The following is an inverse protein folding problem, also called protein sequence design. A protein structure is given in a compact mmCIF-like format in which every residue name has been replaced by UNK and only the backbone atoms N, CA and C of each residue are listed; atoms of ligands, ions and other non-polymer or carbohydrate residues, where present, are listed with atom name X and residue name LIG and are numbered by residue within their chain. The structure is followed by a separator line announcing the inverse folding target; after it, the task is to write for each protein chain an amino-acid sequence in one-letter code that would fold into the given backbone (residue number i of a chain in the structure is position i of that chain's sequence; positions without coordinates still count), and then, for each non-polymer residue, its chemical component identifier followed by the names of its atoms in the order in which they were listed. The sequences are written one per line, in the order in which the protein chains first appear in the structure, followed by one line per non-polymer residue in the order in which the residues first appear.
data_IF_087278585944
#
_entry.id   IF_087278585944
#
_cell.length_a   1.000
_cell.length_b   1.000
_cell.length_c   1.000
_cell.angle_alpha   90.00
_cell.angle_beta   90.00
_cell.angle_gamma   90.00
#
_symmetry.space_group_name_H-M   'P 1'
#
loop_
_entity.id
_entity.type
_entity.pdbx_description
1 polymer ?
#
# COMPACT_ATOMS: atom_id res chain seq x y z
N UNK A 1 36.09 -26.12 -16.83
CA UNK A 1 35.29 -26.91 -16.80
C UNK A 1 33.46 -27.34 -15.57
N UNK A 2 33.02 -26.65 -15.41
CA UNK A 2 32.09 -26.83 -14.55
C UNK A 2 31.43 -27.94 -13.82
N UNK A 3 30.87 -27.94 -12.93
CA UNK A 3 30.14 -29.55 -12.05
C UNK A 3 28.70 -29.09 -12.51
N UNK A 4 28.34 -30.43 -12.92
CA UNK A 4 26.78 -30.10 -13.26
C UNK A 4 26.45 -29.72 -12.16
N UNK A 5 24.94 -28.77 -12.80
CA UNK A 5 24.79 -28.28 -11.87
C UNK A 5 22.80 -28.81 -11.27
N UNK A 6 22.67 -29.94 -11.76
CA UNK A 6 21.69 -30.86 -11.24
C UNK A 6 22.25 -31.76 -10.07
N UNK A 7 23.86 -31.90 -10.50
CA UNK A 7 24.38 -32.36 -9.00
C UNK A 7 24.48 -31.49 -7.54
N UNK A 8 24.70 -30.26 -7.71
CA UNK A 8 24.42 -29.18 -7.22
C UNK A 8 23.47 -28.97 -6.52
N UNK A 9 21.62 -28.70 -7.32
CA UNK A 9 20.93 -28.81 -6.96
C UNK A 9 20.25 -29.58 -5.85
N UNK A 10 20.94 -31.12 -6.48
CA UNK A 10 20.46 -32.54 -5.29
C UNK A 10 21.31 -32.35 -3.94
N UNK A 11 22.41 -32.04 -3.89
CA UNK A 11 23.24 -31.73 -3.05
C UNK A 11 22.19 -30.33 -2.06
N UNK A 12 22.14 -29.42 -2.53
CA UNK A 12 21.69 -28.15 -2.53
C UNK A 12 20.30 -28.77 -1.22
N UNK A 13 19.83 -29.36 -2.43
CA UNK A 13 18.03 -29.92 -1.67
C UNK A 13 18.10 -30.87 -0.10
N UNK A 14 19.53 -31.41 -0.27
CA UNK A 14 19.90 -32.27 0.67
C UNK A 14 20.30 -31.97 1.98
N UNK A 15 21.33 -30.75 1.39
CA UNK A 15 21.99 -30.14 3.01
C UNK A 15 20.77 -28.79 3.42
N UNK A 16 20.08 -28.51 2.62
CA UNK A 16 18.84 -27.74 2.96
C UNK A 16 17.30 -27.93 2.42
N UNK A 17 16.84 -29.42 3.14
CA UNK A 17 15.43 -29.55 2.97
C UNK A 17 14.53 -28.97 3.64
N UNK A 18 14.60 -27.93 4.34
CA UNK A 18 13.28 -26.76 4.91
C UNK A 18 13.20 -25.87 3.82
N UNK A 19 14.43 -25.01 3.23
CA UNK A 19 14.51 -24.09 2.35
C UNK A 19 13.52 -24.55 1.34
N UNK A 20 12.31 -23.90 1.22
CA UNK A 20 11.23 -23.85 0.67
C UNK A 20 11.97 -22.79 -1.07
N UNK A 21 12.91 -23.33 -1.54
CA UNK A 21 13.10 -22.52 -3.02
C UNK A 21 12.50 -22.88 -3.87
N UNK A 22 12.39 -21.34 -4.71
CA UNK A 22 11.79 -21.52 -5.98
C UNK A 22 12.61 -22.79 -7.25
N UNK A 23 12.22 -23.53 -8.10
CA UNK A 23 13.18 -24.20 -8.97
C UNK A 23 14.10 -22.82 -9.98
N UNK A 24 13.48 -21.62 -9.64
CA UNK A 24 14.05 -20.60 -10.49
C UNK A 24 15.51 -20.43 -9.55
N UNK A 25 14.85 -20.04 -8.26
CA UNK A 25 16.14 -19.88 -7.21
C UNK A 25 17.04 -20.82 -7.13
N UNK A 26 16.54 -22.01 -6.98
CA UNK A 26 17.86 -23.36 -7.33
C UNK A 26 18.77 -23.34 -8.58
N UNK A 27 18.27 -23.08 -9.49
CA UNK A 27 18.85 -23.20 -10.66
C UNK A 27 19.69 -21.82 -10.89
N UNK A 28 19.10 -20.50 -10.23
CA UNK A 28 20.61 -19.75 -10.16
C UNK A 28 21.45 -19.71 -9.06
N UNK A 29 21.22 -20.67 -8.12
CA UNK A 29 22.03 -20.62 -6.94
C UNK A 29 22.91 -21.94 -7.53
N UNK A 30 23.03 -23.21 -8.67
CA UNK A 30 23.51 -24.08 -8.86
C UNK A 30 24.01 -23.53 -10.03
N UNK A 31 23.83 -22.00 -11.20
CA UNK A 31 24.34 -21.71 -12.08
C UNK A 31 25.62 -20.93 -11.07
N UNK A 32 25.58 -20.46 -9.94
CA UNK A 32 26.74 -19.33 -9.37
C UNK A 32 27.99 -20.16 -8.83
N UNK A 33 27.14 -21.90 -8.16
CA UNK A 33 27.95 -22.64 -7.31
C UNK A 33 28.38 -23.88 -8.40
N UNK A 34 28.30 -24.23 -9.32
CA UNK A 34 28.45 -25.09 -10.19
C UNK A 34 29.93 -24.75 -10.70
N UNK A 35 29.91 -23.26 -11.26
CA UNK A 35 31.39 -22.85 -11.55
C UNK A 35 32.98 -22.82 -10.81
N UNK A 36 32.39 -22.87 -9.73
CA UNK A 36 33.48 -23.00 -8.31
C UNK A 36 34.62 -24.26 -7.91
N UNK A 37 33.56 -25.45 -7.85
CA UNK A 37 34.03 -26.69 -7.85
C UNK A 37 35.10 -26.92 -9.16
N UNK A 38 35.80 -28.00 -9.20
CA UNK A 38 36.36 -29.03 -10.04
C UNK A 38 35.41 -29.63 -11.06
N UNK A 39 35.66 -29.90 -11.79
CA UNK A 39 34.40 -30.69 -12.71
C UNK A 39 34.41 -32.62 -12.45
N UNK A 40 35.06 -32.73 -11.57
CA UNK A 40 35.22 -34.13 -11.28
C UNK A 40 34.89 -34.20 -9.78
N UNK A 41 34.78 -32.73 -9.23
CA UNK A 41 34.17 -33.02 -7.50
C UNK A 41 33.54 -33.70 -6.79
N UNK A 42 33.76 -34.36 -6.33
CA UNK A 42 32.81 -35.46 -5.34
C UNK A 42 31.75 -34.32 -4.16
N UNK A 43 31.05 -35.31 -3.74
CA UNK A 43 29.62 -34.58 -3.36
C UNK A 43 30.47 -33.64 -2.08
N UNK A 44 31.41 -34.23 -1.27
CA UNK A 44 31.95 -33.06 -0.05
C UNK A 44 32.60 -32.03 -0.84
N UNK A 45 33.42 -31.85 -1.80
CA UNK A 45 33.49 -30.04 -2.41
C UNK A 45 32.65 -29.67 -2.45
N UNK A 46 31.28 -30.61 -3.28
CA UNK A 46 29.88 -29.17 -3.46
C UNK A 46 29.32 -29.13 -2.20
N UNK A 47 29.45 -29.70 -1.52
CA UNK A 47 28.73 -29.22 -0.11
C UNK A 47 29.71 -28.54 0.57
N UNK A 48 30.72 -28.14 0.57
CA UNK A 48 31.75 -27.42 1.26
C UNK A 48 31.24 -26.01 0.30
N UNK A 49 31.61 -25.61 -1.16
CA UNK A 49 30.85 -24.58 -2.24
C UNK A 49 29.76 -24.48 -1.21
N UNK A 50 28.63 -25.15 -1.59
CA UNK A 50 27.07 -25.00 -0.87
C UNK A 50 27.48 -23.93 0.59
N UNK A 51 28.04 -24.73 1.59
CA UNK A 51 28.22 -23.96 3.18
C UNK A 51 28.81 -22.65 2.95
N UNK A 52 29.96 -22.78 2.18
CA UNK A 52 30.82 -21.20 2.02
C UNK A 52 29.99 -20.36 1.61
N UNK A 53 29.00 -20.88 0.69
CA UNK A 53 28.10 -19.45 -0.06
C UNK A 53 26.84 -19.49 1.05
N UNK A 54 26.68 -20.37 1.89
CA UNK A 54 25.59 -20.14 3.05
C UNK A 54 25.89 -19.40 4.28
N UNK A 55 27.20 -19.21 4.62
CA UNK A 55 27.97 -18.84 5.30
C UNK A 55 27.67 -17.33 5.25
N UNK A 56 27.75 -16.63 4.17
CA UNK A 56 27.97 -15.69 3.13
C UNK A 56 26.51 -14.81 2.77
N UNK A 57 25.86 -15.59 2.59
CA UNK A 57 24.33 -15.55 2.40
C UNK A 57 23.37 -16.98 2.80
N UNK A 58 22.93 -16.86 3.85
CA UNK A 58 21.65 -18.09 4.47
C UNK A 58 20.70 -18.46 3.35
N UNK A 59 20.75 -19.82 2.65
CA UNK A 59 20.00 -20.11 2.30
C UNK A 59 18.61 -20.16 2.63
N UNK A 60 18.61 -20.49 4.22
CA UNK A 60 17.05 -20.17 3.95
C UNK A 60 16.32 -18.65 4.83
N UNK A 61 17.22 -17.93 4.87
CA UNK A 61 16.84 -16.37 4.75
C UNK A 61 16.14 -15.98 3.46
N UNK A 62 17.08 -16.66 2.02
CA UNK A 62 16.50 -16.20 0.77
C UNK A 62 15.21 -16.80 0.68
N UNK A 63 15.06 -18.19 1.16
CA UNK A 63 14.29 -19.14 0.94
C UNK A 63 12.63 -17.90 1.80
N UNK A 64 13.13 -17.34 3.06
CA UNK A 64 11.80 -16.81 3.75
C UNK A 64 11.57 -14.87 3.14
N UNK A 65 12.69 -14.41 2.66
CA UNK A 65 12.35 -13.12 1.83
C UNK A 65 11.48 -13.65 1.19
N UNK A 66 12.08 -14.94 -0.16
CA UNK A 66 11.12 -15.26 -1.32
C UNK A 66 9.77 -15.12 -0.70
N UNK A 67 9.38 -16.37 0.08
CA UNK A 67 8.21 -16.54 0.69
C UNK A 67 7.59 -15.18 1.35
N UNK A 68 7.98 -14.55 1.75
CA UNK A 68 7.36 -13.07 2.47
C UNK A 68 7.43 -12.34 1.46
N UNK A 69 7.87 -11.92 0.37
CA UNK A 69 7.70 -11.23 -1.22
C UNK A 69 6.44 -12.12 -1.68
N UNK A 70 6.58 -13.21 -1.66
CA UNK A 70 5.01 -14.05 -2.28
C UNK A 70 3.83 -13.62 -2.10
N UNK A 71 4.01 -13.67 -0.48
CA UNK A 71 3.05 -13.29 0.26
C UNK A 71 2.18 -12.04 -0.23
N UNK A 72 3.37 -11.02 0.28
CA UNK A 72 3.07 -9.47 -0.31
C UNK A 72 2.49 -9.46 -1.38
N UNK A 73 3.01 -9.69 -2.53
CA UNK A 73 2.55 -9.51 -3.77
C UNK A 73 1.12 -10.79 -4.37
N UNK A 74 0.75 -11.59 -3.26
CA UNK A 74 -0.58 -11.72 -3.21
C UNK A 74 -1.46 -11.15 -2.65
N UNK A 75 -1.61 -10.39 -1.55
CA UNK A 75 -1.99 -9.60 -0.63
C UNK A 75 -2.23 -7.71 -1.47
N UNK A 76 -0.91 -7.39 -1.99
CA UNK A 76 -1.24 -6.84 -3.19
C UNK A 76 -2.00 -6.82 -4.36
N UNK A 77 -2.05 -7.76 -4.62
CA UNK A 77 -2.93 -8.51 -6.13
C UNK A 77 -4.28 -8.48 -5.24
N UNK A 78 -4.55 -9.08 -3.83
CA UNK A 78 -6.11 -9.28 -3.54
C UNK A 78 -6.63 -7.74 -3.47
N UNK A 79 -5.59 -6.98 -2.87
CA UNK A 79 -6.04 -5.07 -2.73
C UNK A 79 -6.60 -4.75 -3.93
N UNK A 80 -5.67 -4.92 -5.21
CA UNK A 80 -6.20 -4.20 -6.46
C UNK A 80 -7.32 -5.24 -7.08
N UNK A 81 -7.56 -6.07 -6.48
CA UNK A 81 -8.80 -7.13 -7.59
C UNK A 81 -9.87 -6.69 -6.38
N UNK A 82 -9.93 -6.00 -5.25
CA UNK A 82 -11.06 -5.67 -4.05
C UNK A 82 -11.29 -3.96 -4.60
N UNK A 83 -9.92 -3.42 -5.10
CA UNK A 83 -10.12 -2.00 -5.54
C UNK A 83 -10.80 -1.77 -6.93
N UNK A 84 -10.98 -2.83 -7.59
CA UNK A 84 -10.98 -2.93 -9.10
C UNK A 84 -12.62 -3.57 -9.03
N UNK A 85 -12.78 -3.93 -7.98
CA UNK A 85 -14.22 -4.70 -7.82
C UNK A 85 -15.37 -3.44 -7.15
N UNK A 86 -14.58 -2.42 -6.37
CA UNK A 86 -15.36 -1.53 -5.77
C UNK A 86 -15.63 -0.46 -6.95
N UNK A 87 -14.27 -0.18 -8.01
CA UNK A 87 -14.91 0.28 -8.65
C UNK A 87 -15.48 0.12 -10.67
N UNK A 88 -16.28 -1.34 -9.99
CA UNK A 88 -16.80 -1.53 -11.10
C UNK A 88 -15.99 -2.17 -12.49
N UNK A 89 -14.95 -2.33 -12.35
CA UNK A 89 -14.24 -2.59 -13.29
C UNK A 89 -13.78 -4.14 -13.40
N UNK A 90 -13.96 -4.50 -14.54
CA UNK A 90 -14.01 -6.19 -14.87
C UNK A 90 -12.55 -6.73 -14.00
N UNK A 91 -12.71 -7.65 -13.87
CA UNK A 91 -11.48 -8.67 -13.15
C UNK A 91 -10.15 -8.68 -13.93
N UNK A 92 -8.89 -8.15 -13.52
CA UNK A 92 -7.92 -8.39 -14.34
C UNK A 92 -7.94 -9.72 -14.90
N UNK A 93 -8.15 -10.45 -15.85
CA UNK A 93 -8.20 -11.26 -16.54
C UNK A 93 -6.19 -10.86 -16.80
N UNK A 94 -5.71 -11.82 -16.07
CA UNK A 94 -4.14 -12.24 -16.45
C UNK A 94 -4.47 -12.63 -17.78
N UNK A 95 -4.98 -12.02 -18.74
CA UNK A 95 -4.37 -12.25 -20.03
C UNK A 95 -2.44 -12.02 -19.86
N UNK A 96 -2.16 -13.17 -19.49
CA UNK A 96 -0.92 -13.78 -19.84
C UNK A 96 -1.09 -13.70 -21.53
N UNK A 97 -0.83 -12.12 -22.22
CA UNK A 97 -0.03 -12.15 -22.91
C UNK A 97 1.25 -12.06 -22.65
N UNK A 98 1.66 -13.05 -22.41
CA UNK A 98 2.84 -13.84 -22.76
C UNK A 98 2.71 -13.71 -24.71
N UNK A 99 3.46 -13.12 -25.21
CA UNK A 99 3.70 -13.13 -26.41
C UNK A 99 4.47 -14.63 -26.35
N UNK A 100 3.51 -15.25 -27.00
CA UNK A 100 4.24 -16.95 -27.02
C UNK A 100 5.22 -16.34 -27.84
N UNK A 101 6.72 -16.80 -26.87
CA UNK A 101 7.48 -16.48 -28.07
C UNK A 101 8.34 -17.71 -28.53
N UNK A 102 8.75 -18.20 -30.09
CA UNK A 102 8.59 -19.23 -30.22
C UNK A 102 10.03 -19.93 -29.65
N UNK A 103 10.03 -21.25 -29.93
CA UNK A 103 10.89 -22.04 -28.58
C UNK A 103 12.17 -21.94 -28.54
N UNK A 104 12.73 -21.84 -30.01
CA UNK A 104 14.11 -21.37 -30.63
C UNK A 104 14.49 -19.83 -30.03
N UNK A 105 13.71 -19.19 -29.21
CA UNK A 105 13.78 -17.65 -28.78
C UNK A 105 15.16 -17.85 -27.77
N UNK A 106 16.15 -17.01 -28.15
CA UNK A 106 17.35 -17.41 -27.61
C UNK A 106 17.07 -16.60 -25.87
N UNK A 107 17.85 -17.50 -25.12
CA UNK A 107 17.18 -17.36 -23.69
C UNK A 107 17.28 -15.58 -23.15
N UNK A 108 18.12 -14.67 -24.02
CA UNK A 108 18.74 -13.57 -23.61
C UNK A 108 17.63 -12.74 -24.33
N UNK A 109 16.60 -13.11 -25.25
CA UNK A 109 15.75 -12.58 -25.88
C UNK A 109 14.53 -12.86 -25.14
N UNK A 110 13.90 -13.50 -24.07
CA UNK A 110 13.48 -14.28 -23.47
C UNK A 110 13.52 -13.59 -21.83
N UNK A 111 14.54 -12.88 -22.00
CA UNK A 111 15.33 -12.35 -20.80
C UNK A 111 14.91 -10.73 -20.45
N UNK A 112 14.87 -10.58 -21.74
CA UNK A 112 14.93 -8.89 -21.98
C UNK A 112 13.14 -8.68 -22.16
N UNK A 113 12.39 -9.48 -22.84
CA UNK A 113 10.93 -9.82 -22.41
C UNK A 113 10.49 -9.49 -21.21
N UNK A 114 10.76 -10.38 -20.48
CA UNK A 114 10.53 -10.74 -19.22
C UNK A 114 10.74 -9.34 -18.42
N UNK A 115 12.11 -8.64 -18.46
CA UNK A 115 12.86 -7.52 -18.07
C UNK A 115 11.08 -5.99 -18.50
N UNK A 116 10.95 -6.06 -19.56
CA UNK A 116 9.97 -5.17 -20.64
C UNK A 116 8.59 -5.75 -19.80
N UNK A 117 8.07 -6.54 -19.50
CA UNK A 117 6.74 -6.60 -19.07
C UNK A 117 6.99 -6.35 -17.06
N UNK A 118 8.16 -6.40 -16.88
CA UNK A 118 7.93 -5.82 -15.47
C UNK A 118 8.37 -4.27 -15.17
N UNK A 119 9.24 -3.88 -15.98
CA UNK A 119 9.42 -2.41 -16.49
C UNK A 119 8.09 -2.17 -16.98
N UNK A 120 6.59 -2.40 -17.27
CA UNK A 120 5.66 -1.74 -17.78
C UNK A 120 4.65 -2.13 -16.87
N UNK A 121 4.73 -2.77 -16.13
CA UNK A 121 3.86 -2.72 -15.09
C UNK A 121 4.43 -1.83 -13.94
N UNK A 122 5.56 -1.48 -13.52
CA UNK A 122 6.42 -1.32 -12.50
C UNK A 122 5.78 0.36 -13.35
N UNK A 123 5.81 0.83 -14.78
CA UNK A 123 5.74 2.22 -15.49
C UNK A 123 3.85 2.35 -14.63
N UNK A 124 3.19 1.08 -14.84
CA UNK A 124 1.70 1.67 -14.28
C UNK A 124 1.45 1.52 -12.98
N UNK A 125 2.16 1.29 -12.40
CA UNK A 125 2.25 1.73 -10.74
C UNK A 125 2.69 2.63 -10.64
N UNK A 126 3.97 3.01 -11.27
CA UNK A 126 4.15 4.71 -10.76
C UNK A 126 3.33 5.58 -11.34
N UNK A 127 2.83 5.15 -12.72
CA UNK A 127 1.57 6.28 -13.08
C UNK A 127 0.23 6.63 -12.38
N UNK A 128 -0.30 5.24 -11.95
CA UNK A 128 -1.25 4.97 -10.75
C UNK A 128 -1.18 6.16 -9.76
N UNK A 129 0.05 5.71 -9.20
CA UNK A 129 0.75 6.39 -7.89
C UNK A 129 0.70 8.16 -8.33
N UNK A 130 1.54 8.14 -9.11
CA UNK A 130 1.68 10.01 -9.91
C UNK A 130 0.20 10.27 -9.53
N UNK A 131 -0.73 9.54 -10.73
CA UNK A 131 -2.18 10.20 -10.54
C UNK A 131 -2.74 10.63 -9.33
N UNK A 132 -2.76 9.46 -8.08
CA UNK A 132 -3.30 9.72 -6.91
C UNK A 132 -2.23 10.45 -6.20
N UNK A 133 -1.39 10.96 -6.58
CA UNK A 133 -0.33 12.03 -5.61
C UNK A 133 -1.25 13.30 -6.28
N UNK A 134 -1.25 13.23 -7.52
CA UNK A 134 -1.68 14.54 -8.14
C UNK A 134 -3.14 15.09 -7.58
N UNK A 135 -4.13 14.16 -7.64
CA UNK A 135 -5.10 14.38 -7.10
C UNK A 135 -5.40 14.43 -5.94
N UNK A 136 -4.32 14.10 -4.66
CA UNK A 136 -4.37 14.40 -3.55
C UNK A 136 -3.93 16.17 -3.10
N UNK A 137 -2.77 16.38 -4.10
CA UNK A 137 -1.87 17.42 -4.67
C UNK A 137 -3.16 18.89 -4.47
N UNK A 138 -4.07 18.67 -5.59
CA UNK A 138 -4.99 19.31 -6.29
C UNK A 138 -6.69 19.61 -4.88
N UNK A 139 -6.85 18.39 -4.40
CA UNK A 139 -8.02 18.11 -3.44
C UNK A 139 -7.27 19.07 -1.97
N UNK A 140 -5.90 19.16 -1.87
CA UNK A 140 -5.39 19.69 -0.62
C UNK A 140 -5.43 21.28 -1.01
N UNK A 141 -5.25 21.74 -2.76
CA UNK A 141 -4.89 23.12 -3.03
C UNK A 141 -6.29 23.21 -3.41
N UNK A 142 -7.63 23.06 -3.52
CA UNK A 142 -8.87 23.61 -3.41
C UNK A 142 -8.91 23.50 -1.85
N UNK A 143 -9.03 22.84 -0.78
CA UNK A 143 -9.39 22.63 0.42
C UNK A 143 -8.82 23.63 1.19
N UNK A 144 -7.60 23.98 0.86
CA UNK A 144 -6.57 25.43 1.37
C UNK A 144 -7.12 26.84 0.13
N UNK A 145 -7.86 26.44 -0.51
CA UNK A 145 -8.61 27.66 -0.93
C UNK A 145 -9.76 28.43 -0.25
N UNK A 146 -10.62 27.02 0.36
CA UNK A 146 -11.78 27.80 1.17
C UNK A 146 -11.83 28.60 2.11
N UNK A 147 -12.67 29.70 2.30
CA UNK A 147 -12.67 30.49 3.07
C UNK A 147 -13.13 29.88 4.45
N UNK A 148 -13.57 29.01 4.51
CA UNK A 148 -13.76 28.59 5.34
C UNK A 148 -12.95 27.24 6.05
N UNK A 149 -13.19 26.39 5.41
CA UNK A 149 -11.93 25.15 5.74
C UNK A 149 -10.43 25.79 6.39
N UNK A 150 -10.29 26.89 5.39
CA UNK A 150 -8.59 27.43 5.80
C UNK A 150 -8.67 27.59 7.11
N UNK A 151 -9.68 28.35 8.28
CA UNK A 151 -9.89 27.88 9.22
C UNK A 151 -9.74 27.17 10.18
N UNK A 152 -9.80 26.00 9.96
CA UNK A 152 -9.24 24.81 10.61
C UNK A 152 -7.93 24.87 11.44
N UNK A 153 -7.75 24.42 12.67
CA UNK A 153 -6.80 24.44 13.33
C UNK A 153 -5.91 23.40 12.20
N UNK A 154 -4.39 24.17 12.74
CA UNK A 154 -3.16 23.09 11.51
C UNK A 154 -2.91 21.88 12.12
N UNK A 155 -3.33 21.60 13.68
CA UNK A 155 -3.13 20.41 13.94
C UNK A 155 -4.24 19.21 13.86
N UNK A 156 -5.01 19.32 13.37
CA UNK A 156 -6.17 18.75 12.99
C UNK A 156 -6.72 18.66 11.45
N UNK A 157 -6.04 20.14 10.45
CA UNK A 157 -6.36 20.20 9.31
C UNK A 157 -5.49 18.70 8.43
N UNK A 158 -4.79 17.79 8.96
CA UNK A 158 -4.26 16.63 7.92
C UNK A 158 -5.68 16.03 8.00
N UNK A 159 -6.02 15.67 9.30
CA UNK A 159 -7.38 14.62 9.14
C UNK A 159 -8.87 15.35 8.82
N UNK A 160 -8.50 16.58 8.08
CA UNK A 160 -9.98 17.10 7.28
C UNK A 160 -9.79 16.59 5.73
N UNK A 161 -8.43 17.33 5.72
CA UNK A 161 -7.86 16.57 3.71
C UNK A 161 -8.45 15.43 3.89
N UNK A 162 -7.58 14.34 4.51
CA UNK A 162 -7.56 13.05 4.46
C UNK A 162 -8.92 12.67 4.40
N UNK A 163 -10.19 13.07 4.49
CA UNK A 163 -11.26 12.61 4.09
C UNK A 163 -12.03 13.03 2.50
N UNK A 164 -11.17 13.89 2.24
CA UNK A 164 -11.49 13.87 0.69
C UNK A 164 -11.22 12.74 0.12
N UNK A 165 -12.11 12.00 -0.73
CA UNK A 165 -11.84 10.56 -1.61
C UNK A 165 -11.47 10.85 -3.11
N UNK A 166 -10.23 11.01 -2.87
CA UNK A 166 -9.63 11.27 -4.62
C UNK A 166 -10.11 10.36 -5.71
N UNK A 167 -10.67 8.78 -5.07
CA UNK A 167 -11.20 7.99 -5.99
C UNK A 167 -13.08 8.05 -6.11
N UNK A 168 -13.30 8.72 -5.78
CA UNK A 168 -14.94 9.03 -5.73
C UNK A 168 -15.57 9.47 -6.83
N UNK A 169 -16.44 9.14 -7.42
CA UNK A 169 -17.58 9.51 -8.06
C UNK A 169 -17.67 10.88 -8.30
N UNK A 170 -17.88 11.66 -6.67
CA UNK A 170 -18.14 12.88 -6.24
C UNK A 170 -17.11 14.03 -6.35
N UNK A 171 -17.37 14.92 -6.88
CA UNK A 171 -16.50 16.35 -7.17
C UNK A 171 -15.91 16.26 -5.74
N UNK A 172 -14.79 16.94 -6.32
CA UNK A 172 -13.39 17.37 -5.20
C UNK A 172 -14.56 18.49 -4.63
N UNK A 173 -15.10 19.61 -5.74
CA UNK A 173 -15.89 20.89 -5.03
C UNK A 173 -16.49 20.46 -4.29
N UNK A 174 -17.77 19.11 -4.86
CA UNK A 174 -18.85 18.99 -3.60
C UNK A 174 -18.26 18.32 -2.16
N UNK A 175 -17.47 17.12 -2.14
CA UNK A 175 -16.80 16.98 -0.92
C UNK A 175 -16.36 17.98 -0.49
N UNK A 176 -15.86 19.38 -0.71
CA UNK A 176 -15.15 20.02 0.23
C UNK A 176 -16.58 21.04 0.27
N UNK A 177 -17.48 21.46 -0.24
CA UNK A 177 -19.09 22.22 0.22
C UNK A 177 -19.14 21.12 1.66
N UNK A 178 -19.56 19.75 1.40
CA UNK A 178 -19.79 19.22 2.10
C UNK A 178 -19.44 19.35 4.03
N UNK A 179 -17.51 19.42 3.23
CA UNK A 179 -16.94 19.45 4.46
C UNK A 179 -17.17 21.17 5.03
N UNK A 180 -17.07 21.63 4.27
CA UNK A 180 -17.25 23.29 4.61
C UNK A 180 -18.60 23.48 5.28
N UNK A 181 -19.56 22.83 4.83
CA UNK A 181 -21.18 23.08 5.76
C UNK A 181 -20.69 22.24 6.99
N UNK A 182 -20.30 21.34 7.28
CA UNK A 182 -19.96 20.03 8.52
C UNK A 182 -18.93 21.33 9.40
N UNK A 183 -18.19 21.85 9.20
CA UNK A 183 -17.09 22.59 9.48
C UNK A 183 -18.13 23.46 9.93
N UNK A 184 -18.45 24.94 9.01
CA UNK A 184 -19.42 25.71 9.52
C UNK A 184 -20.34 25.60 11.19
N UNK A 185 -20.87 23.97 10.43
CA UNK A 185 -21.92 23.43 11.73
C UNK A 185 -21.38 23.18 13.13
N UNK A 186 -19.97 22.80 13.15
CA UNK A 186 -19.62 22.64 14.10
C UNK A 186 -19.05 23.64 15.14
N UNK A 187 -18.51 24.90 14.02
CA UNK A 187 -17.99 25.91 14.60
C UNK A 187 -19.14 26.75 15.41
N UNK A 188 -20.86 26.76 14.86
CA UNK A 188 -21.91 27.12 15.27
C UNK A 188 -22.48 26.45 16.51
N UNK A 189 -22.20 25.36 16.55
CA UNK A 189 -22.63 24.26 17.69
C UNK A 189 -21.49 24.66 18.64
N UNK A 190 -20.49 24.85 18.85
CA UNK A 190 -19.33 25.16 19.83
C UNK A 190 -19.52 26.24 20.37
N UNK A 191 -20.25 27.10 19.38
CA UNK A 191 -20.33 29.08 19.71
C UNK A 191 -21.80 28.85 20.68
N UNK A 192 -22.70 28.28 19.61
CA UNK A 192 -24.04 27.89 20.52
C UNK A 192 -23.95 27.27 22.15
N UNK A 193 -23.47 26.47 22.05
CA UNK A 193 -22.97 25.70 23.17
C UNK A 193 -22.12 26.01 24.61
N UNK A 194 -21.02 27.23 23.95
CA UNK A 194 -20.00 28.34 24.80
C UNK A 194 -20.80 29.24 24.96
N UNK A 195 -22.20 29.39 25.20
CA UNK A 195 -23.12 30.49 26.29
C UNK A 195 -23.64 29.97 27.67
N UNK A 196 -22.54 30.05 28.60
CA UNK A 196 -22.45 29.97 29.78
C UNK A 196 -20.90 29.95 30.70
N UNK A 197 -20.64 30.81 31.32
CA UNK A 197 -21.93 31.72 31.95
C UNK A 197 -21.23 33.18 32.33
N UNK A 198 -22.42 33.99 32.42
CA UNK A 198 -21.33 35.62 32.63
C UNK A 198 -20.19 35.37 33.53
N UNK A 199 -19.10 36.17 33.52
CA UNK A 199 -18.14 36.36 34.43
C UNK A 199 -19.11 36.54 35.81
N UNK A 200 -18.50 35.56 36.75
CA UNK A 200 -18.86 35.75 37.97
C UNK A 200 -17.92 36.98 38.96
N UNK A 201 -19.01 38.70 38.65
CA UNK A 201 -18.16 38.92 38.98
C UNK A 201 -18.82 40.39 38.72
N UNK A 202 -20.00 41.54 38.45
CA UNK A 202 -19.97 42.40 38.64
C UNK A 202 -21.57 42.99 37.65
N UNK A 203 -22.69 43.19 38.49
CA UNK A 203 -22.97 44.37 37.99
C UNK A 203 -25.05 43.84 37.48
N UNK A 204 -25.77 44.34 38.41
CA UNK A 204 -27.41 44.37 38.33
C UNK A 204 -28.20 43.30 37.78
N UNK A 205 -29.03 42.76 38.37
CA UNK A 205 -29.99 41.85 38.18
C UNK A 205 -31.44 42.82 37.50
N UNK A 206 -31.17 42.67 36.39
CA UNK A 206 -32.62 43.14 35.26
C UNK A 206 -33.08 41.54 34.52
N UNK A 207 -33.89 41.37 35.16
CA UNK A 207 -35.32 40.59 34.33
C UNK A 207 -34.82 38.75 33.76
N UNK A 208 -34.11 38.47 34.10
CA UNK A 208 -34.51 36.77 33.34
C UNK A 208 -35.82 36.84 33.39
N UNK A 209 -36.48 36.92 32.57
CA UNK A 209 -38.08 36.47 31.93
C UNK A 209 -37.94 34.93 31.99
N UNK A 210 -37.93 33.74 32.89
CA UNK A 210 -37.96 32.62 32.21
C UNK A 210 -39.65 32.55 31.36
N UNK A 211 -39.64 32.19 30.32
CA UNK A 211 -40.66 31.77 29.30
C UNK A 211 -42.04 31.06 30.14
N UNK A 212 -43.20 31.31 30.73
CA UNK A 212 -43.79 30.64 30.98
C UNK A 212 -43.96 29.52 30.64
N UNK A 213 -44.34 29.37 29.75
CA UNK A 213 -44.50 28.15 28.82
C UNK A 213 -43.89 26.84 29.82
N UNK A 214 -42.41 27.25 29.38
CA UNK A 214 -41.53 26.13 29.89
C UNK A 214 -41.54 25.76 31.68
N UNK A 215 -42.59 26.72 31.87
CA UNK A 215 -42.56 26.37 33.39
C UNK A 215 -43.80 25.95 33.63
N UNK A 216 -45.01 25.99 32.80
CA UNK A 216 -46.42 24.88 32.58
C UNK A 216 -45.88 23.26 32.04
N UNK A 217 -45.41 23.30 30.95
CA UNK A 217 -45.21 22.31 30.53
C UNK A 217 -43.86 21.40 31.65
N UNK A 218 -43.30 21.73 32.30
CA UNK A 218 -42.77 20.94 33.86
C UNK A 218 -43.29 20.60 34.91
N UNK A 219 -44.23 21.13 34.86
CA UNK A 219 -45.54 21.15 35.99
C UNK A 219 -46.77 19.67 36.26
N UNK A 220 -46.93 19.65 34.51
CA UNK A 220 -47.95 18.72 34.25
C UNK A 220 -47.12 17.34 34.14
N UNK A 221 -46.53 16.90 34.84
CA UNK A 221 -45.68 15.62 34.55
C UNK A 221 -46.37 14.71 36.19
#
# INVERSE_FOLDING_TARGET
MAVDKQKVIARLKVLFPKANLSQKRLDAIADKLAKKPADDADDTAIDAVINDFNDVMSIEDIAKDDDRTRTLEAEKQKGIEEARKKAGLDPIEKKDEKVELPDNTPDYVKLIMGKLDSVSTELEAIKAGKATETKKASASEQFNKSEILKRIPESVKPNWINRIDVNSETSFEDQIKNLETEYGQLVQLSADTNQYAPPAGGGNPSDIKVDDAVVEGMLNI
#
